data_IF_022587873052
#
_entry.id   IF_022587873052
#
_cell.length_a   1.000
_cell.length_b   1.000
_cell.length_c   1.000
_cell.angle_alpha   90.00
_cell.angle_beta   90.00
_cell.angle_gamma   90.00
#
_symmetry.space_group_name_H-M   'P 1'
#
loop_
_entity.id
_entity.type
_entity.pdbx_description
1 polymer ?
#
# COMPACT_ATOMS: atom_id res chain seq x y z
N UNK A 1 -11.58 -9.88 -8.36
CA UNK A 1 -10.74 -8.84 -7.67
C UNK A 1 -11.43 -9.06 -6.26
N UNK A 2 -10.20 -9.17 -5.22
CA UNK A 2 -10.51 -9.32 -3.65
C UNK A 2 -10.82 -7.94 -2.86
N UNK A 3 -11.14 -7.36 -1.74
CA UNK A 3 -11.35 -6.91 -0.64
C UNK A 3 -9.52 -7.30 0.32
N UNK A 4 -8.99 -6.34 0.54
CA UNK A 4 -7.85 -6.39 1.54
C UNK A 4 -8.15 -5.20 2.45
N UNK A 5 -7.96 -5.31 3.91
CA UNK A 5 -8.25 -4.86 4.94
C UNK A 5 -6.76 -4.01 5.30
N UNK A 6 -6.95 -2.80 5.32
CA UNK A 6 -5.63 -1.97 5.25
C UNK A 6 -5.80 -1.32 6.83
N UNK A 7 -5.07 -1.33 7.77
CA UNK A 7 -4.88 -0.19 9.34
C UNK A 7 -3.99 0.77 8.70
N UNK A 8 -4.90 1.75 8.90
CA UNK A 8 -4.39 3.30 8.43
C UNK A 8 -4.70 4.13 9.92
N UNK A 9 -3.36 4.66 10.13
CA UNK A 9 -3.05 5.37 11.43
C UNK A 9 -2.29 6.91 10.61
N UNK A 10 -3.03 7.69 11.64
CA UNK A 10 -2.84 9.33 10.86
C UNK A 10 -2.00 10.02 12.26
N UNK A 11 -1.30 10.71 11.99
CA UNK A 11 -0.18 11.45 13.04
C UNK A 11 -0.86 12.52 13.59
N UNK A 12 -0.86 12.38 14.47
CA UNK A 12 -1.64 12.99 16.01
C UNK A 12 -2.79 12.64 16.57
N UNK A 13 -3.68 11.04 15.81
CA UNK A 13 -3.80 9.52 16.71
C UNK A 13 -3.42 8.95 17.34
N UNK A 14 -3.86 8.62 18.30
CA UNK A 14 -3.61 6.86 18.92
C UNK A 14 -4.86 5.86 18.99
N UNK A 15 -4.79 6.18 17.69
CA UNK A 15 -5.97 4.27 17.10
C UNK A 15 -5.28 5.12 15.96
N UNK A 16 -5.53 3.29 14.99
CA UNK A 16 -5.35 2.78 13.68
C UNK A 16 -7.44 3.05 13.29
N UNK A 17 -7.17 3.04 11.87
CA UNK A 17 -9.03 2.70 11.68
C UNK A 17 -8.64 1.57 10.40
N UNK A 18 -8.89 0.78 10.38
CA UNK A 18 -9.01 -0.41 9.38
C UNK A 18 -10.38 0.47 8.14
N UNK A 19 -9.69 0.04 6.75
CA UNK A 19 -10.20 0.51 5.66
C UNK A 19 -10.40 -0.46 4.78
N UNK A 20 -11.21 -1.20 3.50
CA UNK A 20 -11.31 -1.82 2.65
C UNK A 20 -10.61 -0.82 1.62
N UNK A 21 -9.39 -1.49 0.88
CA UNK A 21 -9.75 -1.48 -0.80
C UNK A 21 -9.35 -2.47 -1.39
N UNK A 22 -9.99 -2.32 -2.51
CA UNK A 22 -10.28 -3.13 -3.90
C UNK A 22 -9.50 -2.84 -4.80
N UNK A 23 -10.11 -3.95 -5.70
CA UNK A 23 -9.03 -3.21 -7.36
C UNK A 23 -7.85 -4.31 -7.22
N UNK A 24 -7.14 -4.82 -6.05
CA UNK A 24 -5.69 -5.86 -6.32
C UNK A 24 -6.41 -7.24 -6.64
N UNK A 25 -5.25 -8.02 -7.35
CA UNK A 25 -5.34 -9.27 -7.72
C UNK A 25 -5.31 -10.39 -5.90
N UNK A 26 -6.14 -11.31 -6.34
CA UNK A 26 -6.60 -11.79 -4.81
C UNK A 26 -5.65 -12.90 -4.40
N UNK A 27 -5.25 -13.88 -5.05
CA UNK A 27 -4.10 -14.44 -4.80
C UNK A 27 -2.29 -13.64 -5.08
N UNK A 28 -1.85 -13.28 -3.19
CA UNK A 28 -0.34 -12.92 -3.48
C UNK A 28 0.69 -13.42 -4.28
N UNK A 29 0.62 -14.47 -4.13
CA UNK A 29 1.78 -15.52 -4.44
C UNK A 29 1.84 -15.68 -5.98
N UNK A 30 0.66 -14.81 -7.07
CA UNK A 30 0.50 -14.96 -8.40
C UNK A 30 0.69 -13.59 -8.77
N UNK A 31 1.09 -12.24 -7.61
CA UNK A 31 0.93 -11.27 -8.35
C UNK A 31 2.21 -10.88 -9.14
N UNK A 32 1.89 -9.73 -9.49
CA UNK A 32 2.80 -9.00 -10.95
C UNK A 32 2.95 -7.54 -9.89
N UNK A 33 4.07 -7.02 -10.69
CA UNK A 33 4.61 -5.88 -10.51
C UNK A 33 3.47 -4.38 -10.53
N UNK A 34 2.70 -4.63 -11.38
CA UNK A 34 1.49 -3.61 -11.81
C UNK A 34 0.59 -4.33 -10.58
N UNK A 35 0.26 -5.43 -10.12
CA UNK A 35 -0.62 -5.62 -8.71
C UNK A 35 -0.15 -4.86 -7.72
N UNK A 36 0.99 -4.89 -7.15
CA UNK A 36 2.12 -4.51 -6.27
C UNK A 36 1.65 -2.82 -6.47
N UNK A 37 1.69 -2.41 -7.81
CA UNK A 37 1.29 -0.99 -7.66
C UNK A 37 0.37 -0.55 -7.76
N UNK A 38 -0.89 -1.42 -7.90
CA UNK A 38 -2.08 -0.93 -7.44
C UNK A 38 -2.55 -1.09 -6.22
N UNK A 39 -1.69 -1.73 -5.45
CA UNK A 39 -1.86 -2.26 -3.38
C UNK A 39 -1.29 -1.17 -3.34
N UNK A 40 0.02 -0.34 -3.58
CA UNK A 40 0.93 0.84 -3.05
C UNK A 40 -0.35 2.00 -3.34
N UNK A 41 -0.77 2.03 -4.37
CA UNK A 41 -1.70 3.41 -5.15
C UNK A 41 -3.29 3.09 -3.59
N UNK A 42 -3.50 2.23 -3.88
CA UNK A 42 -4.90 1.77 -2.96
C UNK A 42 -4.24 2.08 -1.32
N UNK A 43 -3.18 1.73 -0.96
CA UNK A 43 -2.86 2.01 0.44
C UNK A 43 -2.29 3.66 1.18
N UNK A 44 -2.29 4.28 -0.31
CA UNK A 44 -1.37 5.74 -0.57
C UNK A 44 -3.16 6.43 -0.11
N UNK A 45 -4.43 6.23 -1.24
CA UNK A 45 -5.02 6.44 -1.64
C UNK A 45 -6.43 5.95 -0.40
N UNK A 46 -6.31 5.27 0.90
CA UNK A 46 -7.01 4.79 2.12
C UNK A 46 -5.96 5.77 3.22
N UNK A 47 -4.91 6.69 3.64
CA UNK A 47 -4.48 7.73 4.07
C UNK A 47 -5.26 9.04 3.71
N UNK A 48 -5.04 8.99 2.95
CA UNK A 48 -6.00 10.67 1.83
C UNK A 48 -7.29 10.44 2.12
N UNK A 49 -7.85 9.35 2.27
CA UNK A 49 -9.05 9.76 2.75
C UNK A 49 -9.53 9.22 4.09
N UNK A 50 -8.90 9.02 4.89
CA UNK A 50 -8.59 8.75 6.36
C UNK A 50 -8.10 10.48 6.99
N UNK A 51 -7.43 11.07 6.08
CA UNK A 51 -7.29 12.25 6.36
C UNK A 51 -8.18 13.35 6.00
N UNK A 52 -8.92 13.15 4.92
CA UNK A 52 -9.98 14.31 4.33
C UNK A 52 -11.00 13.27 3.85
N UNK A 53 -11.81 13.41 5.43
CA UNK A 53 -13.17 12.39 5.10
C UNK A 53 -14.03 13.17 4.29
N UNK A 54 -15.12 12.17 3.51
CA UNK A 54 -15.71 12.80 1.77
C UNK A 54 -15.15 13.70 1.27
N UNK A 55 -13.95 13.58 0.98
CA UNK A 55 -13.26 13.52 -0.80
C UNK A 55 -13.49 12.77 -1.62
N UNK A 56 -13.98 13.13 -3.16
CA UNK A 56 -13.40 12.29 -4.12
C UNK A 56 -12.07 11.71 -4.07
N UNK A 57 -11.63 10.33 -4.85
CA UNK A 57 -10.48 9.80 -5.20
C UNK A 57 -9.83 10.63 -6.13
N UNK A 58 -8.43 11.31 -5.73
CA UNK A 58 -7.58 11.38 -6.78
C UNK A 58 -6.51 10.67 -6.88
N UNK A 59 -5.74 11.11 -8.05
CA UNK A 59 -4.44 10.39 -8.48
C UNK A 59 -3.44 10.49 -7.46
N UNK A 60 -3.17 9.32 -7.10
CA UNK A 60 -2.12 8.72 -6.30
C UNK A 60 -0.97 8.86 -7.32
N UNK A 61 0.22 9.13 -6.75
CA UNK A 61 2.14 8.56 -7.59
C UNK A 61 2.28 7.36 -6.58
N UNK A 62 3.02 7.05 -7.05
CA UNK A 62 4.28 6.27 -5.99
C UNK A 62 5.69 7.00 -5.78
N UNK A 63 5.14 7.99 -4.84
CA UNK A 63 6.68 8.69 -4.66
C UNK A 63 6.01 9.29 -3.60
N UNK A 64 7.13 10.05 -2.62
CA UNK A 64 7.45 10.54 -1.44
C UNK A 64 7.18 9.81 -0.01
N UNK A 65 7.25 8.56 -0.24
CA UNK A 65 6.87 7.79 0.95
C UNK A 65 8.06 6.94 1.30
N UNK A 66 8.01 5.82 2.49
CA UNK A 66 8.73 5.52 2.84
C UNK A 66 7.96 3.53 3.11
N UNK A 67 8.86 2.25 2.88
CA UNK A 67 7.97 1.45 2.67
C UNK A 67 8.87 0.10 3.42
N UNK A 68 8.15 -0.91 4.08
CA UNK A 68 9.16 -2.14 4.63
C UNK A 68 7.89 -3.01 4.35
N UNK A 69 8.59 -4.49 4.20
CA UNK A 69 8.03 -5.86 4.52
C UNK A 69 8.82 -6.11 5.53
N UNK A 70 7.84 -6.62 6.01
CA UNK A 70 8.17 -7.68 7.36
C UNK A 70 7.60 -8.89 7.32
N UNK A 71 7.86 -10.18 7.74
CA UNK A 71 7.44 -11.02 8.08
C UNK A 71 6.60 -10.90 9.34
N UNK A 72 5.24 -11.78 8.98
CA UNK A 72 4.80 -11.62 9.93
C UNK A 72 3.73 -12.93 10.46
N UNK A 73 4.06 -12.83 12.14
CA UNK A 73 3.82 -14.75 12.37
C UNK A 73 4.57 -15.70 12.04
N UNK A 74 4.46 -16.81 11.91
CA UNK A 74 4.80 -18.41 11.67
C UNK A 74 4.62 -17.59 9.97
N UNK A 75 3.85 -16.78 9.21
CA UNK A 75 3.58 -17.19 7.79
C UNK A 75 2.93 -15.66 7.29
N UNK A 76 3.35 -15.42 6.13
CA UNK A 76 3.08 -14.33 4.91
C UNK A 76 3.99 -13.60 5.48
N UNK A 77 3.59 -11.99 4.97
CA UNK A 77 4.10 -10.41 5.04
C UNK A 77 3.54 -9.41 5.19
N UNK A 78 3.96 -8.52 6.37
CA UNK A 78 3.04 -7.50 6.08
C UNK A 78 4.23 -6.49 5.17
N UNK A 79 2.99 -5.31 4.51
CA UNK A 79 3.44 -4.21 3.90
C UNK A 79 3.20 -3.12 4.94
N UNK A 80 4.22 -2.05 5.29
CA UNK A 80 3.76 -0.89 5.91
C UNK A 80 4.50 0.31 4.78
N UNK A 81 3.51 1.30 4.48
CA UNK A 81 4.23 1.96 4.17
C UNK A 81 3.73 3.84 5.03
N UNK A 82 4.74 4.81 5.37
CA UNK A 82 4.68 6.04 5.65
C UNK A 82 4.83 7.24 4.73
N UNK A 83 4.16 7.82 5.16
CA UNK A 83 4.01 9.65 4.83
C UNK A 83 4.09 10.52 5.85
N UNK A 84 4.67 11.38 5.41
CA UNK A 84 5.14 12.22 6.71
C UNK A 84 3.57 12.64 6.63
N UNK A 85 2.09 12.36 6.88
CA UNK A 85 0.53 12.73 7.53
C UNK A 85 0.17 11.04 8.23
N UNK A 86 0.99 9.78 7.85
CA UNK A 86 0.39 8.72 8.73
C UNK A 86 1.00 7.91 7.92
N UNK A 87 0.31 6.26 8.41
CA UNK A 87 1.25 5.16 8.08
C UNK A 87 -0.29 4.31 7.17
N UNK A 88 0.45 3.33 6.43
CA UNK A 88 -0.56 2.20 6.49
C UNK A 88 -0.21 1.11 6.51
N UNK A 89 -0.98 -0.13 6.55
CA UNK A 89 -0.40 -1.05 6.85
C UNK A 89 -1.02 -2.39 6.53
N UNK A 90 -0.67 -3.49 5.25
CA UNK A 90 -1.53 -3.77 4.66
C UNK A 90 -1.10 -5.78 4.77
N UNK A 91 -1.90 -6.74 4.91
CA UNK A 91 -1.56 -8.19 5.05
C UNK A 91 -2.06 -8.88 6.56
N UNK A 92 -1.51 -9.72 6.63
CA UNK A 92 -0.77 -10.50 5.77
C UNK A 92 -0.29 -11.41 4.69
N UNK A 93 0.46 -11.26 3.42
CA UNK A 93 0.36 -11.99 2.75
C UNK A 93 0.69 -12.91 2.38
N UNK A 94 0.22 -13.74 2.07
CA UNK A 94 1.32 -15.30 1.64
C UNK A 94 2.06 -15.34 0.51
N UNK A 95 2.88 -14.46 0.57
CA UNK A 95 4.29 -14.32 -0.57
C UNK A 95 5.94 -13.98 -0.07
N UNK A 96 6.45 -14.80 -0.46
CA UNK A 96 7.87 -14.45 -0.18
C UNK A 96 8.65 -12.83 0.28
N UNK A 97 8.85 -12.85 1.18
CA UNK A 97 9.70 -11.17 1.49
C UNK A 97 10.18 -10.33 0.32
N UNK A 98 11.19 -11.48 0.36
CA UNK A 98 12.16 -10.83 -0.43
C UNK A 98 11.36 -10.66 -2.53
N UNK A 99 10.68 -11.55 -2.18
CA UNK A 99 9.87 -11.73 -3.67
C UNK A 99 8.80 -10.30 -3.93
N UNK A 100 8.03 -10.24 -2.76
CA UNK A 100 7.42 -8.90 -2.93
C UNK A 100 8.61 -7.52 -2.76
N UNK A 101 9.59 -7.33 -2.09
CA UNK A 101 10.32 -6.20 -1.74
C UNK A 101 11.01 -5.83 -3.06
N UNK A 102 11.72 -7.18 -4.17
CA UNK A 102 11.88 -7.07 -5.38
C UNK A 102 10.43 -6.62 -6.17
N UNK A 103 9.65 -7.01 -6.33
CA UNK A 103 8.46 -6.15 -6.63
C UNK A 103 7.76 -5.15 -6.64
N UNK A 104 8.24 -4.76 -5.44
CA UNK A 104 7.76 -3.23 -5.08
C UNK A 104 8.58 -1.92 -5.18
N UNK A 105 9.98 -2.63 -5.34
CA UNK A 105 11.13 -1.95 -5.79
C UNK A 105 10.95 -1.34 -7.56
N UNK A 106 10.71 -2.69 -7.83
CA UNK A 106 10.38 -2.28 -9.63
C UNK A 106 9.20 -1.39 -9.84
N UNK A 107 7.83 -1.63 -9.31
CA UNK A 107 6.91 -1.25 -9.49
C UNK A 107 7.11 0.20 -9.19
N UNK A 108 8.00 1.11 -8.20
CA UNK A 108 8.18 2.37 -7.77
C UNK A 108 9.02 2.33 -9.37
N UNK A 109 10.10 1.89 -9.72
CA UNK A 109 11.26 2.18 -10.76
C UNK A 109 10.16 2.62 -11.76
N UNK A 110 9.11 1.66 -12.34
CA UNK A 110 8.63 1.79 -13.50
C UNK A 110 7.25 2.97 -13.57
N UNK A 111 7.17 3.43 -12.40
CA UNK A 111 6.26 4.33 -11.89
C UNK A 111 6.48 5.72 -13.03
N UNK A 112 5.37 6.26 -13.55
CA UNK A 112 5.35 7.23 -14.54
C UNK A 112 6.55 8.58 -13.58
N UNK A 113 7.63 9.32 -14.05
CA UNK A 113 8.26 10.03 -13.28
C UNK A 113 7.23 11.39 -14.40
N UNK A 114 5.99 12.12 -13.11
CA UNK A 114 5.42 13.34 -14.46
C UNK A 114 6.84 14.46 -14.31
N UNK A 115 7.53 14.09 -15.00
CA UNK A 115 8.00 15.46 -15.60
C UNK A 115 6.67 16.16 -16.78
N UNK A 116 6.59 17.66 -15.70
CA UNK A 116 6.30 18.92 -16.25
C UNK A 116 6.87 18.90 -17.46
N UNK A 117 6.32 19.20 -19.01
CA UNK A 117 6.47 19.81 -19.88
C UNK A 117 6.02 20.92 -19.97
#
# INVERSE_FOLDING_TARGET
>A
MEEFQVDVWLRGTDFARTQVIAGVAADPAAWTDNDVSKLLKAMLLAIHRAKNPGSTDTPVFLRGFSWIVNPFEESGVVIAIEIQTGAAVAGPFRIDKKQLEDMISRAIAQAPSSSIH
#
